data_IF_360704730310
#
_entry.id   IF_360704730310
#
_cell.length_a   1.000
_cell.length_b   1.000
_cell.length_c   1.000
_cell.angle_alpha   90.00
_cell.angle_beta   90.00
_cell.angle_gamma   90.00
#
_symmetry.space_group_name_H-M   'P 1'
#
loop_
_entity.id
_entity.type
_entity.pdbx_description
1 polymer ?
#
# COMPACT_ATOMS: atom_id res chain seq x y z
N UNK A 1 -6.41 -4.99 21.46
CA UNK A 1 -5.47 -6.60 21.61
C UNK A 1 -7.17 -7.64 21.78
N UNK A 2 -8.17 -6.87 21.91
CA UNK A 2 -9.28 -7.68 21.45
C UNK A 2 -9.59 -8.53 20.70
N UNK A 3 -9.63 -7.61 19.24
CA UNK A 3 -9.24 -8.90 17.88
C UNK A 3 -8.41 -10.17 18.20
N UNK A 4 -7.43 -10.11 18.32
CA UNK A 4 -6.35 -10.90 18.10
C UNK A 4 -7.33 -11.95 19.14
N UNK A 5 -7.68 -11.50 20.85
CA UNK A 5 -8.32 -12.53 21.80
C UNK A 5 -9.59 -12.92 21.16
N UNK A 6 -10.35 -11.87 20.60
CA UNK A 6 -11.49 -12.67 19.94
C UNK A 6 -11.33 -13.70 18.63
N UNK A 7 -10.62 -13.63 18.30
CA UNK A 7 -9.74 -14.70 17.23
C UNK A 7 -8.95 -16.29 17.33
N UNK A 8 -8.77 -16.08 18.91
CA UNK A 8 -7.52 -16.76 19.90
C UNK A 8 -6.26 -16.78 19.35
N UNK A 9 -5.83 -16.02 18.78
CA UNK A 9 -4.32 -15.66 18.02
C UNK A 9 -2.93 -15.16 19.13
N UNK A 10 -2.39 -15.65 19.50
CA UNK A 10 -1.21 -15.33 20.19
C UNK A 10 -0.54 -14.87 19.67
N UNK A 11 0.10 -13.70 19.84
CA UNK A 11 0.81 -12.39 19.22
C UNK A 11 1.90 -11.56 19.99
N UNK A 12 2.97 -11.46 19.71
CA UNK A 12 3.85 -9.89 19.91
C UNK A 12 3.66 -8.96 18.81
N UNK A 13 3.88 -8.01 20.17
CA UNK A 13 3.73 -6.18 20.53
C UNK A 13 5.16 -5.89 19.41
N UNK A 14 5.25 -4.97 18.41
CA UNK A 14 5.93 -4.59 18.05
C UNK A 14 5.57 -3.17 17.39
N UNK A 15 6.58 -2.42 18.89
CA UNK A 15 5.79 -1.02 18.68
C UNK A 15 7.49 -0.27 18.45
N UNK A 16 7.73 0.70 17.34
CA UNK A 16 8.45 2.15 16.63
C UNK A 16 8.19 2.97 16.98
N UNK A 17 8.91 3.75 16.50
CA UNK A 17 8.70 5.64 16.87
C UNK A 17 7.40 6.19 16.41
N UNK A 18 6.99 5.06 14.54
CA UNK A 18 5.91 5.53 14.49
C UNK A 18 5.03 4.61 13.72
N UNK A 19 5.23 3.54 14.05
CA UNK A 19 4.19 2.28 13.70
C UNK A 19 4.08 1.70 15.13
N UNK A 20 2.99 0.85 14.96
CA UNK A 20 3.01 -0.40 16.10
C UNK A 20 1.90 -1.80 15.46
N UNK A 21 2.68 -3.04 15.47
CA UNK A 21 2.07 -4.30 14.83
C UNK A 21 2.14 -5.36 15.90
N UNK A 22 1.41 -6.26 15.07
CA UNK A 22 1.03 -7.24 15.89
C UNK A 22 1.80 -8.49 14.78
N UNK A 23 2.66 -9.30 15.76
CA UNK A 23 3.13 -11.05 14.74
C UNK A 23 2.45 -11.91 15.59
N UNK A 24 1.84 -13.08 14.53
CA UNK A 24 1.30 -14.40 15.28
C UNK A 24 2.89 -14.89 15.71
N UNK A 25 2.44 -15.75 16.82
CA UNK A 25 3.17 -16.83 17.51
C UNK A 25 3.59 -17.91 16.98
N UNK A 26 2.24 -18.25 16.23
CA UNK A 26 1.75 -19.48 15.90
C UNK A 26 1.54 -19.13 14.36
N UNK A 27 1.43 -20.18 13.28
CA UNK A 27 0.87 -20.01 12.07
C UNK A 27 -0.85 -19.79 12.03
N UNK A 28 -0.89 -18.67 11.25
CA UNK A 28 -2.50 -17.99 11.28
C UNK A 28 -2.75 -18.41 9.13
N UNK A 29 -3.71 -17.59 9.25
CA UNK A 29 -4.89 -17.94 7.96
C UNK A 29 -4.54 -16.05 7.68
N UNK A 30 -4.72 -15.97 6.26
CA UNK A 30 -4.93 -14.64 5.38
C UNK A 30 -6.06 -13.84 6.13
N UNK A 31 -6.89 -14.64 6.38
CA UNK A 31 -8.73 -13.78 6.93
C UNK A 31 -8.41 -13.61 8.13
N UNK A 32 -7.40 -14.00 9.23
CA UNK A 32 -7.22 -13.75 10.38
C UNK A 32 -6.65 -12.58 10.50
N UNK A 33 -5.61 -12.21 9.73
CA UNK A 33 -5.01 -11.08 9.87
C UNK A 33 -5.74 -10.17 9.62
N UNK A 34 -6.58 -10.29 8.21
CA UNK A 34 -7.09 -9.29 7.03
C UNK A 34 -8.49 -8.56 8.24
N UNK A 35 -9.10 -9.62 9.33
CA UNK A 35 -10.06 -9.16 9.64
C UNK A 35 -9.53 -8.28 10.90
N UNK A 36 -8.50 -8.39 11.64
CA UNK A 36 -8.03 -7.76 12.64
C UNK A 36 -7.40 -6.21 11.86
N UNK A 37 -7.05 -6.18 10.60
CA UNK A 37 -6.43 -4.49 9.87
C UNK A 37 -7.80 -4.13 9.89
N UNK A 38 -8.95 -4.75 9.05
CA UNK A 38 -10.07 -3.87 8.75
C UNK A 38 -10.90 -3.51 9.92
N UNK A 39 -10.76 -4.57 11.59
CA UNK A 39 -11.67 -4.16 12.49
C UNK A 39 -10.59 -2.86 13.17
N UNK A 40 -9.05 -2.62 13.22
CA UNK A 40 -8.07 -1.93 13.04
C UNK A 40 -8.45 -0.05 12.64
N UNK A 41 -8.93 -0.66 11.34
CA UNK A 41 -9.45 0.56 10.41
C UNK A 41 -10.51 1.73 10.81
N UNK A 42 -11.75 0.34 11.11
CA UNK A 42 -12.85 0.56 11.79
C UNK A 42 -12.86 1.32 12.58
N UNK A 43 -11.73 1.08 13.90
CA UNK A 43 -12.55 0.94 15.29
C UNK A 43 -11.36 2.12 15.60
N UNK A 44 -10.25 2.41 15.00
CA UNK A 44 -9.23 3.30 15.17
C UNK A 44 -9.69 4.90 15.16
N UNK A 45 -10.00 6.31 16.14
CA UNK A 45 -10.44 7.25 15.66
C UNK A 45 -8.98 7.58 16.04
N UNK A 46 -8.43 8.41 14.87
CA UNK A 46 -7.29 9.21 15.07
C UNK A 46 -7.12 10.70 14.50
N UNK A 47 -6.94 11.83 15.30
CA UNK A 47 -6.74 13.25 14.57
C UNK A 47 -5.96 13.26 13.30
N UNK A 48 -4.70 11.89 13.02
CA UNK A 48 -3.61 12.37 11.94
C UNK A 48 -3.74 10.74 11.27
N UNK A 49 -3.24 11.31 9.97
CA UNK A 49 -3.32 10.06 8.78
C UNK A 49 -2.78 9.11 9.58
N UNK A 50 -3.55 7.36 9.06
CA UNK A 50 -2.90 6.18 9.56
C UNK A 50 -3.15 5.50 8.54
N UNK A 51 -2.26 4.18 8.47
CA UNK A 51 -2.94 2.96 7.47
C UNK A 51 -2.49 1.66 8.20
N UNK A 52 -3.57 1.07 8.74
CA UNK A 52 -3.39 -0.15 9.28
C UNK A 52 -3.85 -1.38 7.96
N UNK A 53 -3.15 -2.04 8.04
CA UNK A 53 -2.63 -2.91 6.76
C UNK A 53 -2.26 -4.47 7.00
N UNK A 54 -2.68 -5.51 6.65
CA UNK A 54 -2.26 -6.69 6.16
C UNK A 54 -1.11 -6.74 5.89
N UNK A 55 0.06 -7.33 6.30
CA UNK A 55 1.37 -7.59 5.63
C UNK A 55 1.48 -8.87 4.97
N UNK A 56 0.02 -9.84 5.00
CA UNK A 56 0.09 -11.26 4.71
C UNK A 56 0.90 -12.26 5.86
N UNK A 57 1.72 -11.46 6.59
CA UNK A 57 2.03 -12.68 7.81
C UNK A 57 1.99 -11.96 9.67
N UNK A 58 1.58 -10.16 9.26
CA UNK A 58 1.78 -9.43 10.56
C UNK A 58 0.78 -8.32 10.17
N UNK A 59 -0.01 -7.87 11.26
CA UNK A 59 -0.56 -6.40 11.10
C UNK A 59 0.52 -5.32 11.12
N UNK A 60 0.40 -4.25 10.45
CA UNK A 60 0.86 -3.08 11.32
C UNK A 60 0.33 -1.84 11.14
N UNK A 61 0.34 -1.05 12.07
CA UNK A 61 -0.57 0.56 11.88
C UNK A 61 0.72 1.47 11.90
N UNK A 62 0.70 1.98 10.54
CA UNK A 62 1.44 2.85 10.03
C UNK A 62 0.91 4.18 10.85
N UNK A 63 1.60 5.62 11.29
CA UNK A 63 1.18 6.74 11.45
C UNK A 63 1.75 7.31 10.04
N UNK A 64 0.45 7.56 9.28
CA UNK A 64 0.79 8.30 7.78
C UNK A 64 0.57 7.39 6.92
N UNK A 65 0.55 7.65 5.45
CA UNK A 65 0.07 6.76 4.66
C UNK A 65 0.81 6.84 2.89
N UNK A 66 0.88 5.90 2.25
CA UNK A 66 1.38 6.03 0.67
C UNK A 66 1.24 7.01 0.39
N UNK A 67 0.12 7.83 0.18
CA UNK A 67 -0.68 8.84 -0.29
C UNK A 67 0.38 10.31 0.08
N UNK A 68 0.30 10.15 1.11
CA UNK A 68 1.36 11.79 1.98
C UNK A 68 2.95 11.31 1.49
N UNK A 69 3.48 10.38 0.73
CA UNK A 69 4.63 9.74 0.34
C UNK A 69 4.48 10.34 -1.01
N UNK A 70 3.90 9.98 -1.64
CA UNK A 70 3.67 10.17 -3.07
C UNK A 70 3.16 12.13 -3.52
N UNK A 71 2.44 12.53 -2.64
CA UNK A 71 2.16 14.14 -2.60
C UNK A 71 3.06 14.83 -2.17
N UNK A 72 4.32 14.47 -1.07
CA UNK A 72 6.01 14.94 -1.03
C UNK A 72 6.50 14.89 -1.79
N UNK A 73 6.63 13.40 -2.59
CA UNK A 73 7.65 13.09 -4.05
C UNK A 73 7.11 13.90 -5.37
N UNK A 74 5.70 13.75 -5.34
CA UNK A 74 5.33 14.87 -6.63
C UNK A 74 6.20 16.53 -6.67
N UNK A 75 5.42 16.53 -5.45
CA UNK A 75 6.40 18.37 -5.37
C UNK A 75 7.26 18.62 -5.09
N UNK A 76 8.32 17.38 -4.70
CA UNK A 76 9.74 17.59 -4.76
C UNK A 76 10.47 17.62 -5.80
N UNK A 77 9.71 16.23 -6.69
CA UNK A 77 10.22 15.97 -8.51
C UNK A 77 9.08 17.43 -9.21
N UNK A 78 8.64 18.17 -8.55
CA UNK A 78 7.65 19.42 -9.59
C UNK A 78 6.84 18.45 -10.88
N UNK A 79 6.27 17.48 -10.43
CA UNK A 79 5.59 16.52 -11.43
C UNK A 79 4.02 16.35 -10.72
N UNK A 80 3.25 16.71 -12.05
CA UNK A 80 1.25 16.65 -11.98
C UNK A 80 1.21 15.32 -11.54
N UNK A 81 -0.24 15.02 -10.82
CA UNK A 81 -0.76 13.31 -11.45
C UNK A 81 -0.76 13.03 -12.68
N UNK A 82 -1.09 13.61 -13.81
CA UNK A 82 -1.10 12.98 -14.95
C UNK A 82 0.32 12.06 -15.85
N UNK A 83 1.32 12.90 -15.08
CA UNK A 83 3.30 11.87 -15.40
C UNK A 83 3.24 11.07 -14.14
N UNK A 84 1.95 10.54 -13.38
CA UNK A 84 3.01 9.84 -12.30
C UNK A 84 1.79 8.44 -12.22
N UNK A 85 2.30 7.40 -12.38
CA UNK A 85 2.11 6.02 -12.45
C UNK A 85 2.94 5.66 -11.12
N UNK A 86 1.61 5.23 -10.43
CA UNK A 86 2.14 4.24 -9.04
C UNK A 86 1.69 3.00 -9.48
N UNK A 87 2.88 1.93 -9.02
CA UNK A 87 2.75 0.31 -9.20
C UNK A 87 3.03 -0.53 -7.91
N UNK A 88 1.91 -1.24 -7.55
CA UNK A 88 1.63 -1.76 -6.32
C UNK A 88 0.78 -2.67 -6.25
N UNK A 89 0.63 -3.83 -5.21
CA UNK A 89 0.01 -5.04 -5.37
C UNK A 89 -0.93 -5.23 -4.49
N UNK A 90 -0.86 -4.02 -3.11
CA UNK A 90 -2.24 -4.16 -2.38
C UNK A 90 -3.14 -3.25 -2.28
N UNK A 91 -3.88 -3.47 -3.00
CA UNK A 91 -4.75 -2.51 -3.36
C UNK A 91 -6.49 -2.71 -2.97
N UNK A 92 -6.37 -4.14 -2.10
CA UNK A 92 -7.45 -4.35 -1.02
C UNK A 92 -8.12 -3.15 -0.30
N UNK A 93 -9.14 -3.82 0.63
CA UNK A 93 -9.57 -2.50 1.53
C UNK A 93 -8.22 -1.96 2.64
N UNK A 94 -7.69 -3.23 2.93
CA UNK A 94 -6.83 -3.51 3.78
C UNK A 94 -5.49 -3.16 3.26
N UNK A 95 -5.26 -2.72 2.03
CA UNK A 95 -3.96 -2.80 1.80
C UNK A 95 -3.41 -1.14 1.39
N UNK A 96 -2.06 -1.63 1.72
CA UNK A 96 -1.58 0.02 1.84
C UNK A 96 -1.23 0.90 0.67
N UNK A 97 -1.66 0.39 -0.60
CA UNK A 97 -1.41 1.09 -1.85
C UNK A 97 -2.87 1.73 -2.16
N UNK A 98 -3.84 1.52 -1.39
CA UNK A 98 -5.36 1.64 -2.04
C UNK A 98 -5.50 2.98 -2.14
N UNK A 99 -4.82 4.01 -0.84
CA UNK A 99 -4.70 5.31 -0.74
C UNK A 99 -3.87 6.12 -1.86
N UNK A 100 -3.15 5.74 -2.42
CA UNK A 100 -2.21 6.38 -4.29
C UNK A 100 -3.33 6.10 -4.62
N UNK A 101 -4.83 5.47 -5.43
CA UNK A 101 -5.65 5.78 -6.33
C UNK A 101 -6.19 7.09 -6.19
N UNK A 102 -5.72 8.23 -5.43
CA UNK A 102 -7.08 9.58 -5.20
C UNK A 102 -6.20 10.44 -5.71
N UNK A 103 -4.64 10.26 -6.26
CA UNK A 103 -3.89 11.36 -6.39
C UNK A 103 -2.66 10.85 -7.91
N UNK A 104 -2.96 9.71 -8.57
CA UNK A 104 -2.44 9.23 -9.65
C UNK A 104 -3.16 8.19 -10.38
N UNK A 105 -2.59 7.68 -11.27
CA UNK A 105 -2.43 6.57 -12.07
C UNK A 105 -1.98 5.27 -11.51
N UNK A 106 -3.04 4.34 -11.37
CA UNK A 106 -2.47 2.97 -10.72
C UNK A 106 -2.15 1.96 -11.61
N UNK A 107 -1.26 1.03 -11.41
CA UNK A 107 -1.07 -0.46 -12.04
C UNK A 107 -0.97 -1.31 -10.98
N UNK A 108 -2.25 -2.30 -10.50
CA UNK A 108 -2.44 -3.11 -10.27
C UNK A 108 -1.52 -4.49 -10.68
N UNK A 109 -0.75 -5.01 -10.04
CA UNK A 109 -0.15 -5.95 -10.24
C UNK A 109 -0.02 -7.40 -9.66
N UNK A 110 -0.32 -8.83 -9.65
CA UNK A 110 -0.47 -9.72 -8.59
C UNK A 110 0.87 -10.32 -8.28
N UNK A 111 2.07 -9.99 -9.16
CA UNK A 111 3.29 -11.07 -8.89
C UNK A 111 4.44 -9.65 -9.91
N UNK A 112 5.64 -10.37 -9.58
CA UNK A 112 6.77 -9.80 -10.17
C UNK A 112 7.24 -10.10 -11.76
N UNK A 113 6.71 -11.06 -12.47
CA UNK A 113 6.40 -11.49 -13.54
C UNK A 113 5.45 -10.06 -14.62
N UNK A 114 4.35 -9.86 -13.56
CA UNK A 114 3.43 -9.01 -14.05
C UNK A 114 4.14 -7.70 -14.34
N UNK A 115 4.84 -7.48 -12.99
CA UNK A 115 5.50 -5.83 -12.70
C UNK A 115 6.43 -6.06 -14.12
N UNK A 116 7.37 -6.68 -14.43
CA UNK A 116 8.55 -6.97 -15.39
C UNK A 116 7.72 -6.99 -16.54
N UNK A 117 6.28 -7.83 -17.21
CA UNK A 117 5.42 -7.45 -18.68
C UNK A 117 5.51 -6.01 -18.80
N UNK A 118 5.04 -5.07 -17.57
CA UNK A 118 4.37 -4.10 -17.63
C UNK A 118 5.34 -2.67 -17.95
N UNK A 119 6.41 -2.93 -16.99
CA UNK A 119 7.70 -2.21 -17.25
C UNK A 119 7.96 -2.34 -18.54
N UNK A 120 8.25 -3.24 -19.16
CA UNK A 120 8.83 -3.44 -20.49
C UNK A 120 8.36 -2.77 -21.33
N UNK A 121 6.83 -3.24 -21.71
CA UNK A 121 5.62 -2.33 -22.28
C UNK A 121 5.73 -1.13 -22.56
N UNK A 122 5.83 -0.18 -21.40
CA UNK A 122 6.16 0.77 -20.78
C UNK A 122 6.75 1.64 -21.34
N UNK A 123 8.35 0.90 -20.73
CA UNK A 123 9.65 1.05 -21.64
C UNK A 123 9.50 1.26 -23.34
N UNK A 124 9.17 0.13 -23.91
CA UNK A 124 8.96 0.24 -25.23
C UNK A 124 8.02 1.43 -26.05
N UNK A 125 7.18 2.02 -25.13
CA UNK A 125 6.13 2.80 -25.71
C UNK A 125 6.71 4.01 -25.07
N UNK A 126 7.70 4.85 -24.21
CA UNK A 126 8.34 5.43 -23.93
C UNK A 126 9.08 5.92 -25.24
N UNK A 127 10.13 4.78 -25.46
CA UNK A 127 10.63 5.06 -26.50
C UNK A 127 10.28 5.31 -27.73
N UNK A 128 8.88 4.84 -28.21
CA UNK A 128 8.93 5.01 -29.69
C UNK A 128 8.28 7.01 -29.79
N UNK A 129 7.25 6.97 -28.05
CA UNK A 129 6.88 8.58 -28.38
C UNK A 129 8.65 9.55 -28.16
N UNK A 130 9.67 9.15 -28.20
CA UNK A 130 10.73 9.79 -28.54
C UNK A 130 10.74 9.95 -29.49
N UNK A 131 11.09 8.95 -30.68
CA UNK A 131 11.44 8.99 -31.75
C UNK A 131 10.21 9.95 -32.63
N UNK A 132 8.75 10.09 -32.15
CA UNK A 132 7.91 10.86 -33.41
C UNK A 132 7.98 12.09 -32.74
N UNK A 133 8.17 13.03 -33.22
CA UNK A 133 8.29 14.04 -33.26
C UNK A 133 6.42 14.53 -32.53
N UNK A 134 5.84 14.57 -31.78
CA UNK A 134 4.48 15.15 -31.67
C UNK A 134 4.00 15.99 -32.64
N UNK A 135 3.23 15.60 -33.79
CA UNK A 135 2.78 16.45 -34.62
C UNK A 135 1.75 17.12 -34.35
N UNK A 136 1.42 17.92 -33.63
CA UNK A 136 0.00 18.57 -33.38
C UNK A 136 -1.05 18.71 -34.91
#
# INVERSE_FOLDING_TARGET
MEGAKRLNLAVNIIRKNRAVGIVPTQPTIYEVLEDIALTIQTQLVAKVPFCAFNGGNDVFVDVGNKLLGLEALTRYLKVTPPEVLHVGDRFTDSGNDVATRDICSVLWVANPEETGFFIKMLLKDIRKSRWQPYIE
#
